data_IF_367232724763
#
_entry.id   IF_367232724763
#
_cell.length_a   1.000
_cell.length_b   1.000
_cell.length_c   1.000
_cell.angle_alpha   90.00
_cell.angle_beta   90.00
_cell.angle_gamma   90.00
#
_symmetry.space_group_name_H-M   'P 1'
#
loop_
_entity.id
_entity.type
_entity.pdbx_description
1 polymer ?
#
# COMPACT_ATOMS: atom_id res chain seq x y z
N UNK A 1 -3.50 21.21 13.05
CA UNK A 1 -3.08 20.23 12.32
C UNK A 1 -3.98 19.25 11.84
N UNK A 2 -3.65 18.96 10.41
CA UNK A 2 -4.67 17.71 9.52
C UNK A 2 -3.83 16.84 9.02
N UNK A 3 -3.99 15.71 9.58
CA UNK A 3 -3.12 14.44 8.62
C UNK A 3 -4.71 14.10 7.72
N UNK A 4 -3.59 14.09 6.56
CA UNK A 4 -4.36 13.54 5.46
C UNK A 4 -3.65 11.98 5.16
N UNK A 5 -4.29 11.30 4.08
CA UNK A 5 -3.95 9.85 3.84
C UNK A 5 -4.29 9.81 2.49
N UNK A 6 -3.70 9.49 1.26
CA UNK A 6 -4.20 9.10 0.27
C UNK A 6 -3.37 7.67 -0.06
N UNK A 7 -4.74 6.56 -0.26
CA UNK A 7 -4.06 4.69 0.06
C UNK A 7 -3.79 4.53 -1.61
N UNK A 8 -2.87 3.94 -1.66
CA UNK A 8 -3.01 2.61 -2.78
C UNK A 8 -3.66 1.58 -1.97
N UNK A 9 -4.87 0.38 -2.57
CA UNK A 9 -4.60 -0.87 -2.19
C UNK A 9 -4.19 -1.85 -3.60
N UNK A 10 -3.77 -2.44 -2.95
CA UNK A 10 -3.31 -4.22 -4.16
C UNK A 10 -3.83 -5.04 -3.12
N UNK A 11 -4.76 -6.07 -4.17
CA UNK A 11 -5.26 -6.85 -3.95
C UNK A 11 -4.63 -8.43 -4.23
N UNK A 12 -4.09 -8.87 -3.70
CA UNK A 12 -3.31 -10.26 -3.92
C UNK A 12 -4.35 -11.44 -3.71
N UNK A 13 -4.78 -12.51 -4.84
CA UNK A 13 -5.29 -13.74 -4.30
C UNK A 13 -3.90 -14.56 -3.49
N UNK A 14 -4.76 -15.32 -2.82
CA UNK A 14 -3.49 -16.19 -2.38
C UNK A 14 -3.96 -17.87 -2.41
N UNK A 15 -5.19 -18.09 -2.48
CA UNK A 15 -6.16 -19.62 -2.82
C UNK A 15 -7.21 -19.56 -3.63
N UNK A 16 -7.57 -20.35 -4.30
CA UNK A 16 -8.99 -20.14 -4.39
C UNK A 16 -10.13 -20.77 -3.44
N UNK A 17 -10.06 -20.44 -2.69
CA UNK A 17 -10.99 -20.62 -1.59
C UNK A 17 -11.20 -19.36 -1.01
N UNK A 18 -10.98 -18.26 -1.68
CA UNK A 18 -11.41 -17.14 -1.35
C UNK A 18 -10.44 -16.09 -0.18
N UNK A 19 -9.22 -16.63 0.04
CA UNK A 19 -8.22 -15.86 0.84
C UNK A 19 -7.65 -15.04 0.13
N UNK A 20 -7.23 -13.64 0.28
CA UNK A 20 -6.46 -12.74 -0.35
C UNK A 20 -5.73 -11.79 0.60
N UNK A 21 -4.47 -11.70 0.41
CA UNK A 21 -3.90 -10.30 1.17
C UNK A 21 -4.29 -8.73 0.42
N UNK A 22 -4.26 -7.89 1.17
CA UNK A 22 -4.46 -6.52 0.56
C UNK A 22 -3.18 -5.77 1.23
N UNK A 23 -1.84 -5.27 0.24
CA UNK A 23 -1.03 -4.26 0.68
C UNK A 23 -2.02 -2.89 0.68
N UNK A 24 -1.19 -2.50 1.18
CA UNK A 24 -2.15 -0.76 1.59
C UNK A 24 -0.44 -0.15 1.41
N UNK A 25 -0.48 1.47 1.08
CA UNK A 25 0.64 2.19 0.64
C UNK A 25 -0.05 3.84 0.73
N UNK A 26 -0.16 4.40 1.71
CA UNK A 26 -0.24 5.81 1.74
C UNK A 26 1.10 6.18 1.06
N UNK A 27 0.73 7.39 0.31
CA UNK A 27 1.00 8.00 -0.19
C UNK A 27 0.99 9.77 -0.54
N UNK A 28 2.19 10.76 -0.36
CA UNK A 28 1.93 12.18 -0.60
C UNK A 28 2.06 12.57 -1.95
N UNK A 29 0.63 12.88 -2.28
CA UNK A 29 0.52 12.82 -3.41
C UNK A 29 1.28 14.74 -3.76
N UNK A 30 2.13 15.54 -3.18
CA UNK A 30 3.07 16.71 -3.38
C UNK A 30 3.86 15.66 -4.01
N UNK A 31 4.57 14.79 -2.97
CA UNK A 31 5.99 14.37 -2.93
C UNK A 31 6.29 13.51 -4.73
N UNK A 32 5.00 13.15 -5.20
CA UNK A 32 4.70 12.18 -6.18
C UNK A 32 4.11 13.16 -7.61
N UNK A 33 4.34 14.65 -7.16
CA UNK A 33 3.72 14.94 -8.38
C UNK A 33 2.25 14.99 -9.18
N UNK A 34 1.49 14.48 -8.10
CA UNK A 34 -0.26 13.82 -8.39
C UNK A 34 -0.99 15.34 -8.24
N UNK A 35 -0.36 15.85 -7.12
CA UNK A 35 -1.20 17.52 -6.67
C UNK A 35 0.29 18.68 -6.78
N UNK A 36 0.03 19.45 -7.97
CA UNK A 36 0.48 20.65 -8.18
C UNK A 36 0.08 21.60 -7.12
N UNK A 37 0.96 21.72 -6.64
CA UNK A 37 0.92 23.05 -5.64
C UNK A 37 0.94 24.58 -6.32
N UNK A 38 -0.04 25.22 -6.75
CA UNK A 38 -0.07 26.69 -6.98
C UNK A 38 0.40 27.87 -6.64
N UNK A 39 1.41 28.37 -6.85
CA UNK A 39 2.05 29.61 -6.27
C UNK A 39 1.27 30.38 -6.01
N UNK A 40 -0.02 30.58 -5.65
CA UNK A 40 -0.55 31.45 -5.01
C UNK A 40 -1.11 31.04 -3.61
N UNK A 41 -0.70 29.65 -3.46
CA UNK A 41 -0.87 29.53 -1.93
C UNK A 41 0.06 29.97 -0.87
N UNK A 42 1.33 30.23 -1.93
CA UNK A 42 2.36 31.01 -0.57
C UNK A 42 2.30 31.84 -0.31
N UNK A 43 1.18 32.75 -0.48
CA UNK A 43 0.53 34.13 0.41
C UNK A 43 0.31 34.26 1.17
N UNK A 44 -0.45 32.69 1.70
CA UNK A 44 -1.60 32.39 2.69
C UNK A 44 -1.26 31.80 3.80
N UNK A 45 0.23 31.48 4.05
CA UNK A 45 1.32 31.30 4.94
C UNK A 45 0.59 31.17 6.73
N UNK A 46 0.30 32.43 7.38
CA UNK A 46 -0.46 32.75 8.48
C UNK A 46 -1.84 32.28 8.89
N UNK A 47 -2.43 31.55 8.33
CA UNK A 47 -3.55 30.65 8.52
C UNK A 47 -4.08 29.23 8.17
N UNK A 48 -3.46 28.69 7.34
CA UNK A 48 -3.43 27.12 6.77
C UNK A 48 -3.21 26.07 8.32
N UNK A 49 -3.81 25.74 8.63
CA UNK A 49 -3.73 24.78 9.63
C UNK A 49 -2.54 23.78 8.69
N UNK A 50 -1.27 23.29 8.88
CA UNK A 50 -0.19 22.39 8.74
C UNK A 50 -1.01 20.96 8.36
N UNK A 51 -0.75 20.48 7.12
CA UNK A 51 -1.32 19.71 6.66
C UNK A 51 -0.24 18.57 6.76
N UNK A 52 -0.45 16.98 7.47
CA UNK A 52 0.48 16.48 6.92
C UNK A 52 0.21 15.11 6.20
N UNK A 53 0.70 14.75 5.33
CA UNK A 53 0.45 13.49 4.21
C UNK A 53 0.96 12.30 5.08
N UNK A 54 0.46 10.99 4.91
CA UNK A 54 0.89 9.70 5.49
C UNK A 54 1.70 9.46 4.98
N UNK A 55 2.81 8.40 5.23
CA UNK A 55 3.51 7.59 4.74
C UNK A 55 3.63 6.59 5.47
N UNK A 56 2.96 5.72 5.29
CA UNK A 56 3.25 4.29 6.20
C UNK A 56 2.83 3.10 4.72
N UNK A 57 3.71 2.18 4.96
CA UNK A 57 2.80 0.66 4.00
C UNK A 57 2.43 -0.30 5.18
N UNK A 58 1.42 -1.01 4.90
CA UNK A 58 0.74 -1.93 5.95
C UNK A 58 0.45 -2.91 5.08
N UNK A 59 0.08 -4.14 5.59
CA UNK A 59 -0.75 -5.13 5.39
C UNK A 59 -1.47 -5.97 5.93
N UNK A 60 -2.66 -6.66 5.58
CA UNK A 60 -3.34 -7.71 6.05
C UNK A 60 -4.14 -9.04 5.31
N UNK A 61 -4.43 -9.97 5.93
CA UNK A 61 -4.68 -11.54 5.03
C UNK A 61 -6.55 -11.39 5.37
N UNK A 62 -6.95 -11.58 4.54
CA UNK A 62 -8.10 -11.78 4.53
C UNK A 62 -9.18 -13.08 3.88
N UNK A 63 -9.78 -13.44 5.01
CA UNK A 63 -10.42 -14.94 4.75
C UNK A 63 -11.60 -15.22 4.45
N UNK A 64 -12.48 -15.60 3.30
CA UNK A 64 -13.81 -15.89 3.23
C UNK A 64 -14.28 -17.45 4.21
N UNK A 65 -14.72 -16.81 5.40
CA UNK A 65 -14.84 -18.04 6.56
C UNK A 65 -16.30 -17.86 6.75
N UNK A 66 -17.08 -18.85 7.46
CA UNK A 66 -18.63 -18.97 7.58
C UNK A 66 -18.85 -20.46 6.62
N UNK A 67 -20.13 -21.01 6.67
CA UNK A 67 -20.94 -22.09 5.83
C UNK A 67 -20.70 -21.83 4.36
N UNK A 68 -20.72 -20.67 3.71
CA UNK A 68 -21.50 -20.12 2.26
C UNK A 68 -20.19 -19.00 2.03
N UNK A 69 -18.87 -18.90 3.43
CA UNK A 69 -18.36 -17.93 2.70
C UNK A 69 -18.37 -16.55 2.94
N UNK A 70 -19.45 -16.15 3.85
CA UNK A 70 -20.11 -15.44 4.11
C UNK A 70 -19.85 -13.97 5.39
N UNK A 71 -18.94 -14.54 5.57
CA UNK A 71 -18.26 -13.64 6.59
C UNK A 71 -16.27 -13.47 6.60
N UNK A 72 -15.94 -12.18 6.36
CA UNK A 72 -14.55 -12.11 6.45
C UNK A 72 -13.66 -12.12 7.52
N UNK A 73 -13.08 -12.94 7.80
CA UNK A 73 -11.54 -12.96 8.89
C UNK A 73 -10.76 -12.23 8.73
N UNK A 74 -10.49 -11.22 9.31
CA UNK A 74 -9.07 -10.16 8.67
C UNK A 74 -7.85 -10.72 10.17
N UNK A 75 -6.70 -10.95 9.65
CA UNK A 75 -5.62 -10.23 10.28
C UNK A 75 -4.99 -9.62 9.92
N UNK A 76 -4.70 -8.34 10.76
CA UNK A 76 -3.63 -7.82 10.96
C UNK A 76 -2.12 -7.93 10.60
N UNK A 77 -1.71 -7.53 9.29
CA UNK A 77 -0.39 -8.16 9.29
C UNK A 77 0.74 -7.30 9.46
N UNK A 78 1.23 -5.91 9.81
CA UNK A 78 1.52 -4.95 10.42
C UNK A 78 1.35 -3.97 9.51
N UNK A 79 2.55 -2.79 9.92
CA UNK A 79 3.16 -1.92 9.21
C UNK A 79 4.37 -1.09 9.22
N UNK A 80 4.98 -0.85 8.48
CA UNK A 80 6.30 0.03 8.54
C UNK A 80 5.81 1.36 7.72
N UNK A 81 6.46 2.08 9.04
CA UNK A 81 6.28 4.00 8.84
C UNK A 81 7.80 4.05 8.16
N UNK A 82 7.41 4.95 7.05
CA UNK A 82 8.71 5.69 6.40
C UNK A 82 9.60 6.35 6.93
N UNK A 83 8.94 6.55 8.20
CA UNK A 83 9.96 7.60 9.06
C UNK A 83 11.64 6.32 9.36
N UNK A 84 10.99 5.51 9.35
CA UNK A 84 12.34 5.07 9.70
C UNK A 84 13.38 4.08 8.82
N UNK A 85 13.83 5.52 7.89
CA UNK A 85 14.50 5.18 7.17
C UNK A 85 13.88 5.04 5.33
N UNK A 86 14.00 5.64 4.43
CA UNK A 86 13.49 5.54 3.42
C UNK A 86 14.16 4.66 2.48
N UNK A 87 15.44 4.24 2.39
CA UNK A 87 15.90 3.15 2.31
C UNK A 87 15.24 1.78 2.98
N UNK A 88 14.52 1.86 3.75
CA UNK A 88 14.15 0.72 4.48
C UNK A 88 12.93 0.19 3.97
N UNK A 89 12.27 1.48 3.47
CA UNK A 89 10.49 1.28 2.64
C UNK A 89 10.64 0.53 1.40
N UNK A 90 11.47 1.46 0.25
CA UNK A 90 12.04 0.94 -0.60
C UNK A 90 12.62 -0.60 -0.72
N UNK A 91 12.98 -0.85 0.31
CA UNK A 91 13.34 -2.45 0.58
C UNK A 91 12.90 -3.07 0.67
N UNK A 92 11.83 -2.84 1.18
CA UNK A 92 10.52 -3.67 1.89
C UNK A 92 9.55 -3.44 0.85
N UNK A 93 9.47 -3.00 -0.01
CA UNK A 93 8.44 -2.70 -0.71
C UNK A 93 8.87 -3.26 -2.08
N UNK A 94 9.89 -3.67 -2.12
CA UNK A 94 10.53 -4.44 -3.49
C UNK A 94 10.16 -6.06 -3.45
N UNK A 95 10.81 -6.05 -2.29
CA UNK A 95 10.51 -7.71 -1.14
C UNK A 95 8.84 -7.97 -1.47
N UNK A 96 7.95 -7.35 -0.71
CA UNK A 96 6.61 -6.90 -1.32
C UNK A 96 5.97 -7.49 -2.35
N UNK A 97 6.52 -6.54 -3.41
CA UNK A 97 6.08 -6.87 -4.97
C UNK A 97 6.69 -8.13 -5.51
N UNK A 98 8.17 -9.01 -5.23
CA UNK A 98 8.66 -9.97 -5.54
C UNK A 98 8.07 -10.87 -4.94
N UNK A 99 7.34 -10.90 -3.85
CA UNK A 99 6.24 -11.81 -3.57
C UNK A 99 5.06 -12.08 -3.92
N UNK A 100 4.50 -10.90 -4.59
CA UNK A 100 3.33 -10.53 -5.55
C UNK A 100 3.66 -11.19 -6.70
N UNK A 101 5.32 -11.15 -7.63
CA UNK A 101 5.61 -11.25 -8.27
C UNK A 101 5.41 -12.98 -8.54
N UNK A 102 5.62 -13.41 -7.77
CA UNK A 102 6.00 -14.95 -7.38
C UNK A 102 4.75 -15.78 -7.48
N UNK A 103 3.99 -15.29 -6.53
CA UNK A 103 2.63 -15.71 -6.40
C UNK A 103 1.98 -15.50 -7.44
N UNK A 104 2.09 -14.15 -8.54
CA UNK A 104 1.69 -14.18 -10.24
C UNK A 104 1.97 -14.92 -10.97
N UNK A 105 3.34 -15.39 -10.85
CA UNK A 105 4.58 -16.34 -11.27
C UNK A 105 3.89 -18.24 -11.35
N UNK A 106 3.52 -18.51 -10.03
CA UNK A 106 2.55 -19.84 -9.50
C UNK A 106 1.66 -19.94 -10.30
N UNK A 107 0.62 -18.81 -10.33
CA UNK A 107 -0.30 -18.99 -11.08
C UNK A 107 -0.42 -19.18 -12.69
N UNK A 108 0.51 -18.39 -13.50
CA UNK A 108 0.59 -18.03 -14.54
C UNK A 108 1.83 -18.29 -15.10
N UNK A 109 2.56 -19.02 -14.48
CA UNK A 109 3.99 -19.71 -14.94
C UNK A 109 5.00 -18.79 -15.30
N UNK A 110 6.48 -19.30 -15.61
CA UNK A 110 7.79 -17.67 -15.19
C UNK A 110 7.38 -16.87 -16.87
N UNK A 111 7.30 -15.63 -16.52
CA UNK A 111 7.33 -14.75 -18.08
C UNK A 111 8.36 -14.57 -18.82
N UNK A 112 9.28 -15.15 -17.92
CA UNK A 112 10.74 -15.26 -18.32
C UNK A 112 11.52 -16.30 -18.37
N UNK A 113 11.41 -17.31 -19.22
CA UNK A 113 12.38 -18.06 -19.36
C UNK A 113 13.68 -17.71 -20.22
N UNK A 114 14.91 -17.34 -19.15
CA UNK A 114 16.35 -17.17 -19.56
C UNK A 114 16.75 -18.73 -20.22
N UNK A 115 16.92 -18.29 -21.87
CA UNK A 115 17.43 -18.97 -22.78
C UNK A 115 18.95 -18.59 -22.54
#
# INVERSE_FOLDING_TARGET
>A
MVLKALVLASRVQIDDNGSFMVLFRSVDPETRGISKQDPKDLSDFLTKKKEIWGDVFSWGLYEAVGDQGQHCRNYFGGFVSSLLTQRSLEFWLMHVLLIAVRCENEVIGPLFIMQ
#
